data_IF_141534285206
#
_entry.id   IF_141534285206
#
_cell.length_a   1.000
_cell.length_b   1.000
_cell.length_c   1.000
_cell.angle_alpha   90.00
_cell.angle_beta   90.00
_cell.angle_gamma   90.00
#
_symmetry.space_group_name_H-M   'P 1'
#
loop_
_entity.id
_entity.type
_entity.pdbx_description
1 polymer ?
#
# COMPACT_ATOMS: atom_id res chain seq x y z
N UNK A 1 19.10 -0.74 -9.59
CA UNK A 1 19.10 -0.05 -7.71
C UNK A 1 17.50 0.36 -8.23
N UNK A 2 17.11 0.93 -7.57
CA UNK A 2 15.38 1.30 -7.42
C UNK A 2 15.84 2.78 -7.14
N UNK A 3 15.21 3.64 -8.34
CA UNK A 3 15.68 5.19 -8.60
C UNK A 3 14.79 5.90 -7.63
N UNK A 4 14.40 5.54 -6.63
CA UNK A 4 13.41 6.33 -5.59
C UNK A 4 14.45 6.29 -4.82
N UNK A 5 15.27 5.27 -4.56
CA UNK A 5 16.34 4.96 -3.49
C UNK A 5 17.36 5.66 -3.36
N UNK A 6 18.33 5.99 -4.68
CA UNK A 6 19.11 6.65 -5.06
C UNK A 6 18.78 8.74 -4.80
N UNK A 7 17.62 8.33 -5.73
CA UNK A 7 17.16 9.47 -5.05
C UNK A 7 17.19 10.50 -3.88
N UNK A 8 16.80 9.41 -2.75
CA UNK A 8 16.64 9.82 -0.95
C UNK A 8 17.57 9.86 -0.73
N UNK A 9 19.10 8.77 -0.96
CA UNK A 9 20.04 9.07 -0.67
C UNK A 9 20.86 10.49 -0.66
N UNK A 10 20.54 10.70 -2.35
CA UNK A 10 21.45 11.77 -3.24
C UNK A 10 20.71 13.24 -3.09
N UNK A 11 19.90 13.16 -3.27
CA UNK A 11 19.48 14.28 -2.94
C UNK A 11 17.92 14.94 -1.44
N UNK A 12 17.08 13.77 -1.50
CA UNK A 12 16.25 13.92 -0.45
C UNK A 12 16.95 14.13 1.33
N UNK A 13 18.26 13.29 1.94
CA UNK A 13 18.75 12.99 2.72
C UNK A 13 19.68 14.14 3.06
N UNK A 14 20.20 15.42 1.97
CA UNK A 14 21.18 16.49 2.46
C UNK A 14 20.33 17.32 2.10
N UNK A 15 18.82 17.43 1.63
CA UNK A 15 18.07 18.65 1.34
C UNK A 15 17.36 18.84 3.25
N UNK A 16 16.70 17.26 4.00
CA UNK A 16 16.45 17.68 5.02
C UNK A 16 17.19 17.80 6.11
N UNK A 17 18.34 17.56 6.25
CA UNK A 17 19.67 17.69 6.74
C UNK A 17 19.98 19.29 6.92
N UNK A 18 19.45 20.02 5.45
CA UNK A 18 20.29 21.06 5.64
C UNK A 18 18.59 21.87 5.92
N UNK A 19 17.55 21.99 5.97
CA UNK A 19 15.97 22.09 6.42
C UNK A 19 15.95 22.44 7.46
N UNK A 20 16.21 20.88 8.41
CA UNK A 20 15.86 20.92 9.90
C UNK A 20 16.94 20.30 10.55
N UNK A 21 18.34 20.64 10.05
CA UNK A 21 19.22 21.02 11.19
C UNK A 21 19.83 19.86 11.52
N UNK A 22 19.72 18.84 11.45
CA UNK A 22 20.10 17.09 11.93
C UNK A 22 21.69 17.22 12.50
N UNK A 23 21.95 16.77 13.35
CA UNK A 23 23.30 16.73 14.09
C UNK A 23 23.76 15.17 13.47
N UNK A 24 22.88 14.63 13.05
CA UNK A 24 23.48 12.98 12.72
C UNK A 24 22.24 12.86 10.86
N UNK A 25 23.48 12.30 10.53
CA UNK A 25 22.79 11.48 9.26
C UNK A 25 21.49 10.48 9.00
N UNK A 26 21.97 9.88 10.50
CA UNK A 26 20.85 8.58 11.01
C UNK A 26 19.50 9.57 11.70
N UNK A 27 19.16 10.43 12.05
CA UNK A 27 17.99 11.21 12.29
C UNK A 27 17.25 11.29 11.14
N UNK A 28 17.85 11.50 9.99
CA UNK A 28 17.13 11.79 8.35
C UNK A 28 15.70 10.67 8.76
N UNK A 29 14.61 11.07 8.32
CA UNK A 29 13.62 9.93 8.58
C UNK A 29 13.33 9.41 7.20
N UNK A 30 13.40 8.29 6.96
CA UNK A 30 13.07 6.90 6.14
C UNK A 30 12.20 6.03 5.98
N UNK A 31 11.58 5.54 5.01
CA UNK A 31 10.14 4.54 5.01
C UNK A 31 11.05 3.35 4.97
N UNK A 32 10.54 2.97 6.28
CA UNK A 32 11.00 1.75 7.00
C UNK A 32 9.85 0.57 6.50
N UNK A 33 8.45 0.39 5.98
CA UNK A 33 7.72 -0.78 4.97
C UNK A 33 6.50 0.54 4.52
N UNK A 34 5.87 -0.21 3.52
CA UNK A 34 4.56 0.30 2.54
C UNK A 34 4.10 -1.04 3.50
N UNK A 35 2.93 -1.14 3.67
CA UNK A 35 1.72 -2.45 3.64
C UNK A 35 0.66 -2.07 3.04
N UNK A 36 0.10 -2.80 1.88
CA UNK A 36 -1.11 -3.04 1.25
C UNK A 36 -1.91 -3.89 1.90
N UNK A 37 -3.53 -3.39 2.00
CA UNK A 37 -4.16 -3.83 3.21
C UNK A 37 -5.15 -3.64 2.24
N UNK A 38 -6.29 -4.95 1.73
CA UNK A 38 -7.44 -5.18 1.43
C UNK A 38 -8.29 -5.57 2.35
N UNK A 39 -9.48 -5.10 2.66
CA UNK A 39 -10.50 -5.40 3.39
C UNK A 39 -11.49 -6.05 2.41
N UNK A 40 -12.14 -7.87 2.51
CA UNK A 40 -12.36 -8.24 1.52
C UNK A 40 -13.97 -8.62 2.59
N UNK A 41 -14.97 -7.78 2.94
CA UNK A 41 -15.65 -8.01 3.48
C UNK A 41 -16.87 -9.22 3.01
N UNK A 42 -17.56 -9.42 1.45
CA UNK A 42 -17.96 -10.01 0.63
C UNK A 42 -17.43 -11.74 0.40
N UNK A 43 -15.80 -11.77 1.23
CA UNK A 43 -15.28 -12.80 1.13
C UNK A 43 -15.97 -13.92 2.30
N UNK A 44 -17.10 -13.57 2.92
CA UNK A 44 -18.02 -14.26 4.39
C UNK A 44 -18.73 -15.27 3.26
N UNK A 45 -19.20 -14.33 1.94
CA UNK A 45 -20.52 -15.15 1.10
C UNK A 45 -19.51 -16.29 0.44
N UNK A 46 -18.49 -15.80 -0.93
CA UNK A 46 -18.11 -16.31 -1.31
C UNK A 46 -16.60 -16.52 -1.01
N UNK A 47 -15.65 -17.63 -0.88
CA UNK A 47 -14.55 -17.77 -0.95
C UNK A 47 -13.67 -17.16 -2.13
N UNK A 48 -13.95 -17.50 -2.93
CA UNK A 48 -13.48 -17.18 -4.71
C UNK A 48 -12.95 -15.73 -4.43
N UNK A 49 -13.87 -14.90 -4.50
CA UNK A 49 -13.72 -12.86 -4.15
C UNK A 49 -12.01 -13.53 -3.20
N UNK A 50 -12.19 -13.50 -2.39
CA UNK A 50 -10.73 -13.40 -1.42
C UNK A 50 -9.72 -13.81 -2.45
N UNK A 51 -9.87 -14.95 -3.39
CA UNK A 51 -8.78 -15.90 -4.03
C UNK A 51 -8.13 -14.43 -5.57
N UNK A 52 -9.42 -13.57 -5.79
CA UNK A 52 -9.12 -13.29 -7.05
C UNK A 52 -8.57 -11.32 -6.41
N UNK A 53 -8.94 -11.38 -5.12
CA UNK A 53 -7.84 -10.18 -4.27
C UNK A 53 -6.87 -9.95 -4.00
N UNK A 54 -6.60 -11.94 -3.42
CA UNK A 54 -5.18 -11.85 -3.54
C UNK A 54 -4.44 -11.99 -4.99
N UNK A 55 -4.78 -12.59 -5.69
CA UNK A 55 -4.28 -12.70 -7.07
C UNK A 55 -4.07 -11.19 -7.11
N UNK A 56 -5.16 -10.44 -7.36
CA UNK A 56 -4.54 -8.70 -8.22
C UNK A 56 -3.62 -8.10 -6.85
N UNK A 57 -3.69 -8.02 -6.22
CA UNK A 57 -2.72 -7.78 -4.83
C UNK A 57 -1.38 -8.22 -5.06
N UNK A 58 -0.76 -9.82 -5.59
CA UNK A 58 -0.41 -10.05 -5.85
C UNK A 58 0.36 -9.60 -7.15
N UNK A 59 -0.32 -9.61 -8.42
CA UNK A 59 0.31 -8.41 -9.74
C UNK A 59 0.37 -7.36 -9.30
N UNK A 60 -0.22 -6.74 -8.18
CA UNK A 60 0.03 -5.06 -8.41
C UNK A 60 1.47 -5.32 -7.10
N UNK A 61 1.48 -5.46 -6.28
CA UNK A 61 2.47 -6.13 -5.40
C UNK A 61 3.49 -6.78 -5.50
N UNK A 62 3.99 -7.37 -6.74
CA UNK A 62 4.91 -8.61 -6.89
C UNK A 62 5.02 -9.56 -5.95
N UNK A 63 4.38 -9.31 -5.41
CA UNK A 63 4.90 -10.22 -3.88
C UNK A 63 3.31 -10.99 -3.44
N UNK A 64 3.62 -12.37 -3.21
CA UNK A 64 2.61 -13.22 -2.41
C UNK A 64 1.70 -12.65 -1.51
N UNK A 65 0.49 -11.81 -1.22
CA UNK A 65 -0.24 -11.68 -0.20
C UNK A 65 -0.37 -12.72 0.88
N UNK A 66 -0.61 -11.75 2.27
CA UNK A 66 -1.14 -12.66 3.69
C UNK A 66 -2.14 -13.08 3.64
N UNK A 67 -3.38 -14.17 3.67
CA UNK A 67 -4.54 -13.55 4.20
C UNK A 67 -5.00 -13.23 5.58
N UNK A 68 -5.43 -12.21 5.83
CA UNK A 68 -5.73 -11.68 7.55
C UNK A 68 -6.86 -12.33 7.67
N UNK A 69 -6.95 -12.74 8.66
CA UNK A 69 -8.45 -14.04 9.68
C UNK A 69 -8.64 -12.74 10.49
N UNK A 70 -10.33 -12.56 10.74
CA UNK A 70 -10.46 -12.12 12.12
C UNK A 70 -9.57 -12.48 13.38
N UNK A 71 -10.05 -11.54 14.13
CA UNK A 71 -9.47 -11.67 15.74
C UNK A 71 -10.11 -12.15 16.49
N UNK A 72 -12.07 -11.68 15.82
CA UNK A 72 -12.79 -12.01 17.28
C UNK A 72 -13.87 -12.35 16.29
N UNK A 73 -14.98 -12.94 16.81
CA UNK A 73 -16.35 -13.18 15.98
C UNK A 73 -17.22 -11.96 15.83
N UNK A 74 -17.87 -11.68 15.44
CA UNK A 74 -18.60 -10.13 15.44
C UNK A 74 -19.97 -10.68 14.43
N UNK A 75 -20.96 -10.76 15.43
CA UNK A 75 -22.32 -11.38 14.59
C UNK A 75 -22.80 -10.38 13.36
N UNK A 76 -22.92 -8.78 13.89
CA UNK A 76 -22.76 -8.01 12.74
C UNK A 76 -22.63 -8.13 11.62
N UNK A 77 -21.38 -8.33 11.33
CA UNK A 77 -21.00 -8.46 10.13
C UNK A 77 -20.83 -10.22 9.76
N UNK A 78 -21.41 -10.97 10.30
CA UNK A 78 -21.25 -12.36 10.19
C UNK A 78 -20.33 -12.92 10.25
N UNK A 79 -19.19 -12.58 10.91
CA UNK A 79 -17.65 -12.82 11.16
C UNK A 79 -17.96 -13.83 12.25
N UNK A 80 -16.56 -15.32 11.85
CA UNK A 80 -16.17 -15.56 13.17
C UNK A 80 -15.01 -15.80 13.37
N UNK A 81 -14.48 -15.80 14.97
CA UNK A 81 -12.80 -15.80 14.38
C UNK A 81 -12.19 -16.98 13.72
N UNK A 82 -11.10 -16.54 13.47
CA UNK A 82 -10.09 -17.13 12.22
C UNK A 82 -11.03 -17.15 10.82
N UNK A 83 -12.18 -16.55 10.82
CA UNK A 83 -12.22 -16.66 9.52
C UNK A 83 -11.72 -15.09 8.34
N UNK A 84 -11.32 -15.86 7.41
CA UNK A 84 -10.63 -15.13 6.47
C UNK A 84 -11.51 -13.70 5.74
N UNK A 85 -10.84 -12.59 5.85
CA UNK A 85 -12.09 -11.54 5.35
C UNK A 85 -11.13 -10.51 4.59
N UNK A 86 -9.70 -10.81 4.55
CA UNK A 86 -8.93 -9.90 3.55
C UNK A 86 -7.74 -10.37 3.24
N UNK A 87 -6.45 -9.82 2.85
CA UNK A 87 -5.45 -10.03 1.99
C UNK A 87 -4.41 -8.52 2.68
N UNK A 88 -3.16 -8.58 2.63
CA UNK A 88 -1.95 -8.10 3.40
C UNK A 88 -0.81 -8.47 2.40
N UNK A 89 -0.01 -6.98 2.13
CA UNK A 89 1.48 -7.53 1.86
C UNK A 89 2.19 -6.57 2.42
N UNK A 90 3.39 -6.82 2.66
CA UNK A 90 4.32 -5.82 3.20
C UNK A 90 5.28 -5.65 2.07
N UNK A 91 5.49 -4.46 2.03
CA UNK A 91 6.72 -4.15 0.60
C UNK A 91 8.00 -3.81 2.30
N UNK A 92 9.43 -4.27 1.83
CA UNK A 92 10.07 -3.31 2.39
C UNK A 92 11.70 -3.57 1.26
N UNK A 93 12.68 -2.83 1.56
CA UNK A 93 14.26 -2.62 1.01
C UNK A 93 13.59 -2.12 -0.78
N UNK A 94 14.26 -2.58 -1.53
CA UNK A 94 13.86 -2.68 -2.52
C UNK A 94 12.41 -2.34 -3.52
N UNK A 95 11.87 -3.85 -3.43
CA UNK A 95 10.58 -3.77 -3.68
C UNK A 95 9.62 -2.54 -3.26
N UNK A 96 9.60 -2.29 -1.78
CA UNK A 96 9.29 -0.91 -0.99
C UNK A 96 9.40 0.34 -2.37
N UNK A 97 10.88 0.66 -2.67
CA UNK A 97 10.52 2.00 -3.60
C UNK A 97 10.62 1.88 -4.94
N UNK A 98 10.02 0.52 -5.47
CA UNK A 98 9.68 0.18 -7.13
C UNK A 98 8.49 0.35 -6.81
N UNK A 99 7.32 -0.08 -5.66
CA UNK A 99 5.91 -0.34 -5.23
C UNK A 99 5.66 1.61 -5.45
N UNK A 100 6.63 2.05 -4.64
CA UNK A 100 6.35 3.73 -4.12
C UNK A 100 6.13 4.38 -5.87
N UNK A 101 7.50 4.33 -6.59
CA UNK A 101 7.86 4.99 -7.65
C UNK A 101 6.60 4.61 -8.98
N UNK A 102 6.03 3.65 -8.87
CA UNK A 102 5.11 2.77 -9.36
C UNK A 102 3.66 3.90 -9.20
N UNK A 103 3.72 3.90 -8.06
CA UNK A 103 2.47 4.30 -7.38
C UNK A 103 2.41 5.77 -7.65
N UNK A 104 3.27 6.45 -7.47
CA UNK A 104 3.39 7.65 -7.60
C UNK A 104 3.41 7.91 -9.44
N UNK A 105 4.10 7.96 -10.01
CA UNK A 105 4.30 7.94 -11.55
C UNK A 105 3.33 7.41 -12.30
N UNK A 106 3.21 6.01 -12.25
CA UNK A 106 2.08 5.66 -12.83
C UNK A 106 0.63 6.02 -12.30
N UNK A 107 0.35 5.05 -10.93
CA UNK A 107 -1.29 5.03 -10.56
C UNK A 107 -1.75 6.09 -10.39
N UNK A 108 -1.09 6.84 -9.46
CA UNK A 108 -1.93 8.25 -9.05
C UNK A 108 -2.38 9.09 -10.21
N UNK A 109 -1.84 9.17 -10.82
CA UNK A 109 -2.39 9.94 -12.22
C UNK A 109 -3.69 9.08 -13.18
N UNK A 110 -3.32 8.14 -13.02
CA UNK A 110 -4.69 7.01 -13.38
C UNK A 110 -6.06 7.42 -12.78
N UNK A 111 -6.06 7.67 -11.78
CA UNK A 111 -7.20 7.90 -10.53
C UNK A 111 -7.88 9.41 -11.12
N UNK A 112 -9.37 8.40 -11.21
CA UNK A 112 -10.39 9.73 -11.86
C UNK A 112 -10.05 10.75 -10.94
N UNK A 113 -10.62 12.05 -11.81
CA UNK A 113 -10.52 13.02 -11.00
C UNK A 113 -9.56 13.75 -10.01
N UNK A 114 -8.59 12.95 -9.90
CA UNK A 114 -7.34 13.25 -9.22
C UNK A 114 -6.88 14.99 -9.38
N UNK A 115 -7.02 15.09 -7.72
CA UNK A 115 -7.06 16.75 -7.25
C UNK A 115 -5.62 16.63 -6.67
N UNK A 116 -4.58 15.75 -6.02
CA UNK A 116 -3.77 15.73 -5.35
C UNK A 116 -4.05 14.98 -4.27
N UNK A 117 -3.13 14.33 -3.37
CA UNK A 117 -3.87 13.60 -1.83
C UNK A 117 -3.61 14.74 -0.69
N UNK A 118 -4.52 14.63 -0.12
CA UNK A 118 -4.68 15.47 1.19
C UNK A 118 -3.82 14.92 2.30
N UNK A 119 -2.94 16.27 2.67
CA UNK A 119 -2.35 15.89 3.98
C UNK A 119 -2.95 15.63 5.52
N UNK A 120 -4.48 15.50 5.52
CA UNK A 120 -5.08 14.59 6.64
C UNK A 120 -4.30 13.31 6.73
N UNK A 121 -3.75 12.36 6.30
CA UNK A 121 -3.71 10.91 5.93
C UNK A 121 -2.53 10.45 6.95
N UNK A 122 -1.39 11.32 7.74
CA UNK A 122 -0.76 11.36 8.54
C UNK A 122 -1.13 11.15 9.86
N UNK A 123 -0.49 10.32 10.31
CA UNK A 123 -1.56 9.88 11.91
C UNK A 123 -0.53 10.85 13.10
N UNK A 124 -0.19 11.37 12.95
CA UNK A 124 0.53 12.36 13.70
C UNK A 124 2.16 11.48 14.28
N UNK A 125 2.29 10.73 14.35
CA UNK A 125 3.52 9.68 13.68
C UNK A 125 4.30 9.98 13.24
N UNK A 126 4.20 10.86 11.83
CA UNK A 126 4.69 10.72 11.04
C UNK A 126 4.43 9.52 9.80
N UNK A 127 3.55 8.65 10.09
CA UNK A 127 3.04 7.81 9.16
C UNK A 127 1.94 7.89 8.12
N UNK A 128 1.75 8.14 6.94
CA UNK A 128 0.85 8.34 5.60
C UNK A 128 0.08 6.93 5.18
N UNK A 129 -1.47 7.51 5.63
CA UNK A 129 -2.28 6.02 5.08
C UNK A 129 -3.16 7.18 3.87
N UNK A 130 -3.31 6.42 2.57
CA UNK A 130 -3.98 7.15 1.47
C UNK A 130 -5.31 5.49 1.12
N UNK A 131 -6.21 5.80 0.42
CA UNK A 131 -7.30 4.92 0.17
C UNK A 131 -6.95 5.02 -0.95
N UNK A 132 -7.11 3.67 -1.94
CA UNK A 132 -7.59 4.14 -3.44
C UNK A 132 -8.65 3.27 -3.75
N UNK A 133 -9.43 4.18 -4.11
CA UNK A 133 -11.42 3.60 -4.30
C UNK A 133 -11.26 2.32 -5.50
N UNK A 134 -10.65 2.18 -6.65
CA UNK A 134 -10.25 1.36 -7.60
C UNK A 134 -8.90 0.91 -8.08
N UNK A 135 -8.60 0.08 -7.98
CA UNK A 135 -7.68 -1.23 -8.16
C UNK A 135 -6.95 -1.11 -9.78
N UNK A 136 -8.37 -0.75 -10.66
CA UNK A 136 -7.65 -0.44 -12.04
C UNK A 136 -6.78 0.48 -12.65
N UNK A 137 -6.43 1.37 -11.76
CA UNK A 137 -5.59 2.60 -11.37
C UNK A 137 -4.03 2.27 -11.76
N UNK A 138 -3.80 0.44 -11.30
CA UNK A 138 -2.49 0.07 -11.48
C UNK A 138 -2.51 -0.62 -13.07
N UNK A 139 -2.12 -0.42 -13.78
CA UNK A 139 -1.67 -1.21 -15.55
C UNK A 139 -1.43 -2.99 -15.33
N UNK A 140 -1.37 -2.89 -14.14
CA UNK A 140 -0.98 -4.74 -13.96
C UNK A 140 -2.09 -5.20 -14.09
N UNK A 141 -3.47 -4.71 -13.79
CA UNK A 141 -4.93 -5.06 -13.91
C UNK A 141 -5.74 -5.14 -14.96
N UNK A 142 -5.78 -5.95 -15.41
CA UNK A 142 -6.77 -6.16 -16.80
C UNK A 142 -8.28 -5.43 -16.53
N UNK A 143 -9.08 -4.83 -17.32
CA UNK A 143 -10.03 -3.90 -17.03
C UNK A 143 -10.85 -5.37 -17.25
N UNK A 144 -10.81 -6.12 -18.34
CA UNK A 144 -11.91 -7.36 -18.96
C UNK A 144 -11.52 -8.51 -17.14
N UNK A 145 -11.26 -8.37 -16.78
CA UNK A 145 -11.51 -9.60 -15.97
C UNK A 145 -11.55 -9.14 -14.41
N UNK A 146 -12.00 -7.95 -14.41
CA UNK A 146 -12.61 -7.23 -12.85
C UNK A 146 -13.91 -7.42 -13.03
N UNK A 147 -14.38 -8.51 -12.07
CA UNK A 147 -15.81 -8.99 -11.85
C UNK A 147 -15.92 -8.22 -10.19
#
# INVERSE_FOLDING_TARGET
MARLQDFYKETVVPGLVKQFGYKSVMEVPRITKITLNMGVGEAVGDKKILEFAVGDMAKVAGQKPVVTRARKSIAGFKIRDGYPIGCMVTLRGPRMFEFLDRFVTVALPRVRDFRGIGAKGFDGRGNYNVGVKEQIIFPEIEYDKVD
#
